data_IF_231834536842
#
_entry.id   IF_231834536842
#
_cell.length_a   1.000
_cell.length_b   1.000
_cell.length_c   1.000
_cell.angle_alpha   90.00
_cell.angle_beta   90.00
_cell.angle_gamma   90.00
#
_symmetry.space_group_name_H-M   'P 1'
#
loop_
_entity.id
_entity.type
_entity.pdbx_description
1 polymer ?
#
# COMPACT_ATOMS: atom_id res chain seq x y z
N UNK A 1 -2.37 -17.02 13.45
CA UNK A 1 -1.80 -17.75 12.38
C UNK A 1 -2.45 -17.58 11.25
N UNK A 2 -1.45 -17.42 10.11
CA UNK A 2 -2.72 -17.62 8.35
C UNK A 2 -2.41 -18.83 8.19
N UNK A 3 -3.66 -19.15 7.19
CA UNK A 3 -3.96 -20.80 7.22
C UNK A 3 -3.10 -21.25 6.51
N UNK A 4 -2.54 -22.58 6.50
CA UNK A 4 -1.35 -23.03 5.43
C UNK A 4 -1.59 -22.91 4.04
N UNK A 5 -3.08 -23.05 3.57
CA UNK A 5 -3.71 -22.92 2.29
C UNK A 5 -3.15 -21.31 1.60
N UNK A 6 -3.47 -19.86 2.59
CA UNK A 6 -2.98 -18.77 2.35
C UNK A 6 -1.21 -18.68 2.05
N UNK A 7 -0.18 -19.87 2.07
CA UNK A 7 1.23 -19.48 1.80
C UNK A 7 1.42 -20.39 0.51
N UNK A 8 0.33 -20.93 0.23
CA UNK A 8 0.94 -21.64 -1.05
C UNK A 8 1.08 -21.07 -2.08
N UNK A 9 2.72 -21.23 -2.95
CA UNK A 9 2.72 -21.09 -4.44
C UNK A 9 2.04 -21.12 -5.40
N UNK A 10 1.77 -20.52 -6.65
CA UNK A 10 1.04 -21.21 -7.32
C UNK A 10 1.01 -22.08 -8.13
N UNK A 11 1.78 -23.20 -8.16
CA UNK A 11 1.87 -24.27 -8.50
C UNK A 11 0.65 -25.67 -7.69
N UNK A 12 0.96 -25.27 -5.88
CA UNK A 12 0.76 -25.93 -5.37
C UNK A 12 -1.02 -25.42 -5.02
N UNK A 13 -1.17 -24.04 -5.64
CA UNK A 13 -2.25 -23.84 -5.23
C UNK A 13 -3.49 -24.26 -6.70
N UNK A 14 -2.94 -24.59 -7.77
CA UNK A 14 -3.25 -25.17 -8.78
C UNK A 14 -3.35 -26.61 -8.38
N UNK A 15 -2.43 -26.85 -8.17
CA UNK A 15 -2.70 -28.89 -8.28
C UNK A 15 -3.86 -29.02 -6.94
N UNK A 16 -3.90 -28.13 -5.52
CA UNK A 16 -5.03 -28.35 -4.93
C UNK A 16 -6.58 -28.22 -5.37
N UNK A 17 -6.24 -26.76 -5.80
CA UNK A 17 -7.61 -26.89 -7.00
C UNK A 17 -7.84 -27.39 -7.81
N UNK A 18 -7.30 -28.42 -8.58
CA UNK A 18 -7.46 -29.13 -9.27
C UNK A 18 -8.47 -30.79 -8.85
N UNK A 19 -7.45 -30.97 -7.40
CA UNK A 19 -8.43 -32.20 -6.64
C UNK A 19 -9.49 -31.34 -6.19
N UNK A 20 -9.96 -30.00 -6.01
CA UNK A 20 -11.07 -29.05 -5.52
C UNK A 20 -12.08 -29.15 -6.45
N UNK A 21 -11.52 -28.91 -7.70
CA UNK A 21 -12.60 -28.44 -8.87
C UNK A 21 -13.13 -30.49 -8.91
N UNK A 22 -12.51 -31.22 -9.29
CA UNK A 22 -12.83 -32.53 -9.00
C UNK A 22 -13.85 -32.87 -8.28
N UNK A 23 -14.09 -32.48 -7.44
CA UNK A 23 -15.22 -32.79 -6.14
C UNK A 23 -16.22 -32.28 -6.99
N UNK A 24 -16.75 -31.71 -7.90
CA UNK A 24 -17.76 -31.35 -8.60
C UNK A 24 -18.22 -29.74 -8.01
N UNK A 25 -18.00 -29.41 -7.16
CA UNK A 25 -18.73 -28.30 -6.35
C UNK A 25 -17.90 -26.46 -7.67
N UNK A 26 -19.50 -26.28 -7.70
CA UNK A 26 -19.16 -24.88 -8.44
C UNK A 26 -18.24 -23.66 -8.01
N UNK A 27 -17.16 -23.84 -8.70
CA UNK A 27 -16.17 -23.00 -7.66
C UNK A 27 -16.57 -21.13 -8.51
N UNK A 28 -16.54 -20.35 -7.69
CA UNK A 28 -16.29 -18.97 -8.02
C UNK A 28 -15.53 -18.63 -7.72
N UNK A 29 -14.65 -17.63 -8.41
CA UNK A 29 -13.52 -16.63 -8.20
C UNK A 29 -13.66 -16.02 -6.37
N UNK A 30 -14.35 -15.81 -6.24
CA UNK A 30 -14.43 -15.14 -4.95
C UNK A 30 -14.62 -16.06 -4.31
N UNK A 31 -15.00 -17.53 -4.34
CA UNK A 31 -15.04 -18.90 -3.17
C UNK A 31 -13.30 -19.33 -3.60
N UNK A 32 -12.60 -19.15 -4.86
CA UNK A 32 -10.79 -19.65 -5.06
C UNK A 32 -10.22 -18.35 -4.04
N UNK A 33 -10.37 -17.44 -4.43
CA UNK A 33 -9.67 -16.23 -3.93
C UNK A 33 -9.65 -16.32 -1.93
N UNK A 34 -10.81 -16.63 -1.58
CA UNK A 34 -11.35 -16.34 -0.43
C UNK A 34 -10.32 -17.74 0.28
N UNK A 35 -10.18 -18.97 -0.22
CA UNK A 35 -9.76 -20.46 0.14
C UNK A 35 -8.36 -20.17 0.04
N UNK A 36 -7.66 -19.88 -1.10
CA UNK A 36 -6.22 -19.16 -1.13
C UNK A 36 -5.58 -17.85 -0.60
N UNK A 37 -6.37 -17.19 -0.43
CA UNK A 37 -6.07 -15.53 0.17
C UNK A 37 -5.23 -15.40 -0.79
N UNK A 38 -5.52 -15.19 -2.24
CA UNK A 38 -5.30 -14.36 -3.29
C UNK A 38 -6.20 -13.46 -4.13
N UNK A 39 -5.64 -12.19 -4.74
CA UNK A 39 -6.74 -11.40 -4.81
C UNK A 39 -8.03 -12.16 -6.27
N UNK A 40 -8.68 -11.41 -6.76
CA UNK A 40 -9.50 -11.69 -7.50
C UNK A 40 -8.84 -11.68 -8.94
N UNK A 41 -8.17 -11.23 -9.32
CA UNK A 41 -7.26 -11.17 -10.68
C UNK A 41 -6.51 -12.48 -10.73
N UNK A 42 -5.77 -12.96 -9.53
CA UNK A 42 -4.88 -14.30 -9.94
C UNK A 42 -5.95 -15.01 -9.87
N UNK A 43 -7.32 -15.64 -8.70
CA UNK A 43 -8.26 -16.03 -8.90
C UNK A 43 -8.46 -16.41 -10.29
N UNK A 44 -8.71 -15.20 -11.14
CA UNK A 44 -9.18 -15.46 -12.46
C UNK A 44 -8.38 -16.06 -13.80
N UNK A 45 -7.20 -15.54 -13.07
CA UNK A 45 -5.88 -16.10 -14.25
C UNK A 45 -5.53 -17.99 -13.55
N UNK A 46 -5.34 -18.37 -12.14
CA UNK A 46 -5.35 -19.53 -11.51
C UNK A 46 -6.86 -20.50 -12.37
N UNK A 47 -7.72 -19.82 -12.44
CA UNK A 47 -8.74 -20.97 -12.67
C UNK A 47 -9.13 -20.86 -14.18
N UNK A 48 -8.62 -19.89 -14.93
CA UNK A 48 -8.82 -20.16 -16.52
C UNK A 48 -7.40 -20.91 -16.89
N UNK A 49 -6.23 -21.12 -16.33
CA UNK A 49 -5.16 -22.01 -16.54
C UNK A 49 -5.79 -23.54 -16.10
N UNK A 50 -6.94 -23.41 -15.06
CA UNK A 50 -7.12 -24.51 -14.73
C UNK A 50 -8.30 -25.48 -16.00
N UNK A 51 -8.77 -24.49 -16.89
CA UNK A 51 -9.84 -24.86 -17.78
C UNK A 51 -11.35 -24.73 -16.87
N UNK A 52 -11.11 -23.93 -15.84
CA UNK A 52 -12.78 -23.52 -15.63
C UNK A 52 -13.88 -22.29 -16.25
N UNK A 53 -14.65 -23.01 -16.43
CA UNK A 53 -15.62 -22.03 -17.51
C UNK A 53 -16.06 -21.20 -16.39
N UNK A 54 -15.84 -19.91 -16.91
CA UNK A 54 -16.30 -18.77 -16.12
C UNK A 54 -16.85 -17.80 -16.55
N UNK A 55 -18.23 -17.38 -15.70
CA UNK A 55 -19.00 -16.57 -15.98
C UNK A 55 -18.98 -15.74 -16.95
N UNK A 56 -19.67 -14.40 -18.21
CA UNK A 56 -19.06 -13.40 -18.35
C UNK A 56 -18.52 -12.66 -17.51
N UNK A 57 -19.66 -12.13 -16.62
CA UNK A 57 -19.06 -11.45 -15.29
C UNK A 57 -17.84 -11.34 -14.78
N UNK A 58 -16.77 -12.64 -15.01
CA UNK A 58 -15.58 -13.01 -14.62
C UNK A 58 -14.97 -12.18 -15.55
N UNK A 59 -15.16 -11.22 -16.74
CA UNK A 59 -14.32 -10.90 -17.92
C UNK A 59 -13.60 -9.35 -17.09
N UNK A 60 -14.87 -8.85 -16.25
CA UNK A 60 -13.84 -7.85 -15.47
C UNK A 60 -12.59 -7.87 -14.62
N UNK A 61 -12.22 -9.07 -14.14
CA UNK A 61 -10.97 -9.64 -13.45
C UNK A 61 -10.11 -10.19 -14.58
N UNK A 62 -10.11 -10.36 -15.96
CA UNK A 62 -9.38 -10.54 -17.09
C UNK A 62 -8.24 -9.79 -17.19
N UNK A 63 -8.09 -8.33 -16.60
CA UNK A 63 -6.94 -7.42 -17.00
C UNK A 63 -7.06 -6.74 -15.46
N UNK A 64 -5.70 -7.11 -15.53
CA UNK A 64 -5.14 -6.37 -14.01
C UNK A 64 -5.08 -4.80 -14.38
N UNK A 65 -5.35 -4.08 -13.80
CA UNK A 65 -4.86 -2.52 -13.99
C UNK A 65 -3.44 -2.59 -14.01
N UNK A 66 -2.90 -1.45 -14.14
CA UNK A 66 -1.45 -1.18 -14.38
C UNK A 66 -1.27 -0.79 -12.56
N UNK A 67 0.02 -1.60 -11.89
CA UNK A 67 0.11 -1.52 -10.77
C UNK A 67 1.08 0.03 -10.36
N UNK A 68 -0.33 0.66 -9.64
CA UNK A 68 0.22 1.95 -9.48
C UNK A 68 1.12 1.82 -8.02
N UNK A 69 2.11 2.14 -8.44
CA UNK A 69 3.62 2.09 -7.65
C UNK A 69 3.23 2.98 -6.77
N UNK A 70 2.83 2.01 -5.48
CA UNK A 70 3.09 2.42 -3.94
C UNK A 70 3.63 3.85 -3.78
N UNK A 71 4.00 4.59 -3.80
CA UNK A 71 4.83 5.97 -3.58
C UNK A 71 5.48 5.61 -2.36
N UNK A 72 6.42 4.46 -2.24
CA UNK A 72 7.35 4.81 -1.03
C UNK A 72 7.93 5.76 -0.44
N UNK A 73 7.36 5.80 0.71
CA UNK A 73 7.12 7.29 1.85
C UNK A 73 8.82 6.80 2.12
N UNK A 74 9.20 7.88 1.17
CA UNK A 74 10.54 8.43 1.32
C UNK A 74 10.94 8.32 2.61
N UNK A 75 11.44 7.56 3.20
CA UNK A 75 12.14 7.95 4.69
C UNK A 75 13.45 8.83 4.22
N UNK A 76 12.68 10.04 4.49
CA UNK A 76 14.00 10.94 4.25
C UNK A 76 14.25 11.34 5.47
N UNK A 77 15.42 10.51 5.65
CA UNK A 77 16.18 10.06 7.10
C UNK A 77 17.84 10.84 6.49
N UNK A 78 17.23 11.68 5.86
CA UNK A 78 18.39 12.98 5.75
C UNK A 78 18.18 13.93 5.75
N UNK A 79 18.69 15.05 6.78
CA UNK A 79 18.15 16.32 6.99
C UNK A 79 19.19 16.94 6.23
N UNK A 80 18.89 18.05 5.25
CA UNK A 80 19.38 19.25 4.96
C UNK A 80 18.18 20.20 5.75
N UNK A 81 19.28 20.78 7.34
CA UNK A 81 19.01 21.94 7.91
C UNK A 81 18.49 22.99 7.18
N UNK A 82 17.92 22.72 6.24
CA UNK A 82 18.59 24.43 5.26
C UNK A 82 17.44 24.97 4.96
N UNK A 83 16.48 24.45 5.58
CA UNK A 83 14.82 25.62 5.33
C UNK A 83 13.88 25.10 6.09
N UNK A 84 13.93 24.55 7.61
CA UNK A 84 13.05 24.01 8.26
C UNK A 84 11.52 25.31 8.23
N UNK A 85 11.51 26.21 7.63
CA UNK A 85 10.37 26.81 7.81
C UNK A 85 9.77 26.96 6.45
N UNK A 86 8.22 26.38 6.91
CA UNK A 86 7.23 26.31 5.73
C UNK A 86 6.08 27.09 5.91
N UNK A 87 5.45 27.83 5.06
CA UNK A 87 4.02 28.37 4.61
C UNK A 87 2.82 27.27 5.19
N UNK A 88 2.65 27.55 6.13
CA UNK A 88 1.10 26.66 6.43
C UNK A 88 -0.15 27.47 6.75
N UNK A 89 -1.35 27.46 6.05
CA UNK A 89 -2.21 28.28 6.43
C UNK A 89 -1.82 29.85 5.42
N UNK A 90 -0.60 29.96 5.11
CA UNK A 90 -0.64 31.13 4.31
C UNK A 90 0.46 32.12 5.66
N UNK A 91 0.63 31.47 6.83
CA UNK A 91 1.51 31.49 7.85
C UNK A 91 2.89 30.99 7.82
N UNK A 92 4.01 31.60 8.25
CA UNK A 92 5.14 30.96 8.46
C UNK A 92 5.41 30.37 9.71
N UNK A 93 5.60 28.52 9.24
CA UNK A 93 5.84 27.42 10.66
C UNK A 93 6.63 27.27 10.11
N UNK A 94 7.29 26.75 11.45
CA UNK A 94 8.86 26.31 12.04
C UNK A 94 8.25 24.74 11.61
N UNK A 95 9.41 24.07 11.26
CA UNK A 95 9.35 22.36 11.53
C UNK A 95 10.14 21.74 12.51
N UNK A 96 9.75 21.42 13.91
CA UNK A 96 11.16 21.03 14.70
C UNK A 96 10.73 19.61 14.42
N UNK A 97 9.89 19.10 13.45
CA UNK A 97 10.36 17.41 12.67
C UNK A 97 8.22 17.12 12.42
N UNK A 98 8.60 15.72 11.80
CA UNK A 98 7.67 15.08 11.68
C UNK A 98 7.12 13.77 12.43
N UNK A 99 5.69 13.61 12.19
CA UNK A 99 5.11 12.25 13.16
C UNK A 99 5.67 11.24 11.87
N UNK A 100 4.77 10.01 12.54
CA UNK A 100 4.81 8.82 11.98
C UNK A 100 4.41 8.61 10.26
N UNK A 101 3.15 9.31 10.70
CA UNK A 101 2.32 9.74 9.68
C UNK A 101 2.91 10.73 8.83
N UNK A 102 3.91 11.54 8.53
CA UNK A 102 4.06 12.36 7.81
C UNK A 102 3.52 13.88 7.85
N UNK A 103 3.02 14.03 8.86
CA UNK A 103 2.35 15.49 9.45
C UNK A 103 3.56 16.23 10.07
N UNK A 104 3.70 17.16 9.80
CA UNK A 104 5.08 18.22 10.36
C UNK A 104 4.37 18.71 11.83
N UNK A 105 5.31 18.82 12.71
CA UNK A 105 4.81 20.07 14.38
C UNK A 105 6.12 20.75 14.18
N UNK A 106 6.02 21.88 15.00
CA UNK A 106 6.45 22.60 15.30
C UNK A 106 5.84 23.57 15.74
N UNK A 107 6.43 24.88 15.37
CA UNK A 107 5.70 26.71 15.78
C UNK A 107 5.40 27.89 15.37
N UNK A 108 4.24 28.09 15.05
CA UNK A 108 4.08 29.41 13.97
C UNK A 108 5.07 30.68 14.45
N UNK A 109 5.45 31.24 13.66
CA UNK A 109 6.37 32.36 13.65
C UNK A 109 6.00 33.66 14.85
N UNK A 110 4.53 33.44 14.71
CA UNK A 110 3.98 33.77 15.86
C UNK A 110 3.58 34.08 17.29
N UNK A 111 3.88 32.81 17.19
CA UNK A 111 3.78 32.31 18.36
C UNK A 111 4.85 32.19 19.39
N UNK A 112 6.17 31.93 18.33
CA UNK A 112 7.47 32.05 18.93
C UNK A 112 8.05 33.03 20.09
N UNK A 113 8.39 32.25 21.43
CA UNK A 113 8.54 33.32 22.77
C UNK A 113 9.74 34.21 22.02
N UNK A 114 9.51 35.20 22.52
CA UNK A 114 10.98 36.71 22.25
C UNK A 114 11.90 35.88 22.74
N UNK A 115 12.77 35.49 22.06
CA UNK A 115 14.16 35.32 22.96
C UNK A 115 15.04 34.20 22.04
N UNK A 116 14.60 33.99 20.51
CA UNK A 116 15.48 33.98 19.68
C UNK A 116 16.41 34.86 19.14
N UNK A 117 17.48 35.11 19.80
CA UNK A 117 18.42 35.76 19.17
C UNK A 117 19.02 35.68 18.30
N UNK A 118 18.65 36.30 17.10
CA UNK A 118 19.54 36.32 15.64
C UNK A 118 20.66 36.50 16.59
N UNK A 119 22.00 35.46 16.42
CA UNK A 119 23.41 35.73 16.72
C UNK A 119 23.43 36.27 14.93
N UNK A 120 24.00 37.45 14.71
CA UNK A 120 24.50 38.06 13.83
C UNK A 120 25.75 37.15 13.83
N UNK A 121 26.11 37.26 12.30
CA UNK A 121 27.62 36.62 12.05
C UNK A 121 28.73 38.32 12.30
N UNK A 122 28.78 38.28 13.07
CA UNK A 122 30.47 39.19 13.30
C UNK A 122 31.09 39.55 12.51
N UNK A 123 31.52 40.60 11.95
CA UNK A 123 32.37 41.20 10.72
C UNK A 123 33.84 40.90 11.09
#
# INVERSE_FOLDING_TARGET
>A
MQPRRHRMRQGQRRDSAREWIRTGIKITIGGYARRYGVDRYTAHDDLTSLGVELPDTARRWARRPAAIPRRRAERRDEWPHDNSWITLDGRPFFVAGYTAGGAPYGIFADDAPEGIHTAEPGN
#
